data_IF_910285793395
#
_entry.id   IF_910285793395
#
_cell.length_a   1.000
_cell.length_b   1.000
_cell.length_c   1.000
_cell.angle_alpha   90.00
_cell.angle_beta   90.00
_cell.angle_gamma   90.00
#
_symmetry.space_group_name_H-M   'P 1'
#
loop_
_entity.id
_entity.type
_entity.pdbx_description
1 polymer ?
#
# COMPACT_ATOMS: atom_id res chain seq x y z
N UNK A 1 -17.31 -23.82 10.32
CA UNK A 1 -16.43 -24.08 8.79
C UNK A 1 -16.65 -23.07 7.63
N UNK A 2 -16.37 -21.88 7.23
CA UNK A 2 -16.49 -21.51 6.21
C UNK A 2 -16.03 -22.35 4.71
N UNK A 3 -17.02 -23.05 4.80
CA UNK A 3 -16.74 -23.76 3.16
C UNK A 3 -16.81 -23.19 1.60
N UNK A 4 -17.40 -22.01 1.48
CA UNK A 4 -17.22 -21.09 0.69
C UNK A 4 -15.96 -20.68 -0.56
N UNK A 5 -15.04 -20.60 1.08
CA UNK A 5 -13.76 -19.90 0.57
C UNK A 5 -12.86 -20.66 0.36
N UNK A 6 -13.19 -21.88 -0.17
CA UNK A 6 -11.90 -22.72 -0.75
C UNK A 6 -12.21 -23.07 -1.76
N UNK A 7 -13.75 -22.69 -2.97
CA UNK A 7 -14.03 -22.94 -3.48
C UNK A 7 -13.71 -22.03 -4.46
N UNK A 8 -14.11 -20.66 -4.12
CA UNK A 8 -13.37 -19.55 -4.52
C UNK A 8 -12.09 -19.27 -4.52
N UNK A 9 -11.41 -19.67 -4.09
CA UNK A 9 -10.17 -19.67 -3.85
C UNK A 9 -9.47 -21.00 -5.31
N UNK A 10 -9.94 -22.05 -5.43
CA UNK A 10 -9.83 -23.06 -6.00
C UNK A 10 -9.98 -22.02 -7.65
N UNK A 11 -11.29 -21.57 -8.00
CA UNK A 11 -11.43 -21.09 -9.05
C UNK A 11 -10.95 -19.44 -9.30
N UNK A 12 -10.16 -18.82 -8.34
CA UNK A 12 -8.99 -18.00 -8.98
C UNK A 12 -8.20 -17.87 -9.45
N UNK A 13 -7.45 -19.81 -8.60
CA UNK A 13 -6.47 -19.91 -9.18
C UNK A 13 -6.18 -20.64 -10.76
N UNK A 14 -7.70 -20.98 -11.10
CA UNK A 14 -8.18 -21.44 -12.65
C UNK A 14 -7.98 -20.37 -12.86
N UNK A 15 -8.17 -19.17 -12.98
CA UNK A 15 -8.38 -18.35 -13.66
C UNK A 15 -6.97 -17.38 -13.77
N UNK A 16 -6.33 -17.56 -13.30
CA UNK A 16 -4.60 -16.62 -13.19
C UNK A 16 -3.88 -18.03 -13.66
N UNK A 17 -4.31 -19.31 -13.86
CA UNK A 17 -3.58 -19.77 -14.52
C UNK A 17 -3.94 -19.91 -16.05
N UNK A 18 -5.19 -19.86 -16.53
CA UNK A 18 -5.53 -19.72 -17.76
C UNK A 18 -5.38 -18.54 -18.23
N UNK A 19 -5.75 -17.61 -17.81
CA UNK A 19 -4.81 -15.76 -18.31
C UNK A 19 -3.65 -15.84 -18.82
N UNK A 20 -2.92 -16.51 -18.58
CA UNK A 20 -1.36 -16.24 -18.71
C UNK A 20 -0.54 -17.38 -19.98
N UNK A 21 0.28 -16.52 -20.66
CA UNK A 21 0.76 -17.23 -21.62
C UNK A 21 2.01 -17.84 -20.68
N UNK A 22 2.31 -18.01 -19.71
CA UNK A 22 3.48 -18.71 -19.18
C UNK A 22 2.67 -20.38 -17.95
N UNK A 23 3.16 -21.06 -17.62
CA UNK A 23 3.01 -21.68 -16.75
C UNK A 23 3.00 -20.66 -15.36
N UNK A 24 2.22 -20.32 -14.63
CA UNK A 24 1.92 -19.75 -13.63
C UNK A 24 1.49 -20.67 -12.45
N UNK A 25 2.67 -20.84 -11.69
CA UNK A 25 1.87 -21.27 -10.29
C UNK A 25 1.78 -20.46 -9.18
N UNK A 26 0.04 -20.23 -9.31
CA UNK A 26 -0.39 -19.92 -8.59
C UNK A 26 -0.89 -20.43 -6.95
N UNK A 27 -0.92 -19.70 -6.14
CA UNK A 27 -1.58 -20.12 -4.60
C UNK A 27 -1.67 -19.37 -3.52
N UNK A 28 -3.01 -19.33 -3.88
CA UNK A 28 -4.43 -18.26 -2.68
C UNK A 28 -4.09 -18.96 -1.42
N UNK A 29 -3.78 -17.81 -0.29
CA UNK A 29 -4.18 -18.09 1.19
C UNK A 29 -5.32 -17.18 1.67
N UNK A 30 -6.36 -17.91 2.01
CA UNK A 30 -7.52 -17.54 2.59
C UNK A 30 -6.69 -17.07 4.29
N UNK A 31 -7.30 -15.66 4.12
CA UNK A 31 -6.78 -14.74 5.39
C UNK A 31 -7.78 -14.24 6.22
N UNK A 32 -8.02 -14.56 7.50
CA UNK A 32 -9.11 -14.39 8.30
C UNK A 32 -9.37 -12.83 8.37
N UNK A 33 -10.40 -12.38 8.37
CA UNK A 33 -11.55 -11.24 7.99
C UNK A 33 -10.74 -9.88 9.02
N UNK A 34 -10.56 -10.49 10.53
CA UNK A 34 -9.77 -9.55 11.55
C UNK A 34 -8.29 -8.93 10.98
N UNK A 35 -7.64 -10.15 10.40
CA UNK A 35 -5.90 -9.77 10.25
C UNK A 35 -6.17 -9.04 8.97
N UNK A 36 -7.30 -9.12 7.88
CA UNK A 36 -7.30 -8.00 6.72
C UNK A 36 -7.19 -6.61 7.04
N UNK A 37 -7.81 -6.27 8.46
CA UNK A 37 -8.58 -5.12 8.28
C UNK A 37 -6.95 -3.95 8.87
N UNK A 38 -6.15 -4.80 9.11
CA UNK A 38 -5.14 -4.35 9.76
C UNK A 38 -4.27 -4.20 8.32
N UNK A 39 -4.10 -4.87 7.09
CA UNK A 39 -3.65 -4.79 5.86
C UNK A 39 -4.49 -3.56 5.34
N UNK A 40 -5.78 -3.48 5.43
CA UNK A 40 -6.21 -2.51 4.51
C UNK A 40 -6.07 -1.32 5.27
N UNK A 41 -5.60 -0.98 6.59
CA UNK A 41 -5.57 0.14 7.70
C UNK A 41 -3.86 0.53 6.79
N UNK A 42 -2.75 -0.08 6.65
CA UNK A 42 -1.31 0.20 6.28
C UNK A 42 -1.72 0.67 4.50
N UNK A 43 -2.67 -0.03 3.70
CA UNK A 43 -2.78 0.25 2.39
C UNK A 43 -3.17 1.63 2.31
N UNK A 44 -3.67 2.20 3.14
CA UNK A 44 -4.50 3.98 3.41
C UNK A 44 -3.59 4.38 3.90
N UNK A 45 -2.55 4.28 4.59
CA UNK A 45 -1.63 4.92 5.82
C UNK A 45 -1.04 4.85 4.35
N UNK A 46 -0.09 4.09 3.79
CA UNK A 46 0.73 4.20 2.69
C UNK A 46 0.03 4.91 1.08
N UNK A 47 -1.37 4.45 0.93
CA UNK A 47 -1.73 5.73 -0.08
C UNK A 47 -1.80 7.04 0.16
N UNK A 48 -1.84 7.93 1.25
CA UNK A 48 -2.03 8.73 1.61
C UNK A 48 -0.69 9.80 1.81
N UNK A 49 0.49 8.76 2.09
CA UNK A 49 1.89 9.33 2.19
C UNK A 49 2.50 8.89 0.56
N UNK A 50 1.81 8.19 -0.29
CA UNK A 50 2.40 8.06 -1.72
C UNK A 50 1.18 9.47 -2.40
N UNK A 51 -0.11 9.44 -2.19
CA UNK A 51 -0.57 10.64 -2.54
C UNK A 51 -0.01 11.74 -2.25
N UNK A 52 0.38 12.53 -1.11
CA UNK A 52 1.06 13.82 -1.15
C UNK A 52 2.09 13.87 -1.66
N UNK A 53 3.14 12.75 -1.74
CA UNK A 53 4.35 12.63 -2.58
C UNK A 53 4.84 12.95 -4.27
N UNK A 54 3.42 12.30 -4.43
CA UNK A 54 3.20 12.61 -5.78
C UNK A 54 3.19 13.85 -6.69
N UNK A 55 3.87 14.13 -7.42
CA UNK A 55 3.77 15.25 -8.10
C UNK A 55 3.42 15.23 -9.95
N UNK A 56 3.20 14.49 -10.10
CA UNK A 56 2.90 14.07 -11.49
C UNK A 56 1.06 14.35 -11.71
N UNK A 57 0.59 14.52 -10.52
CA UNK A 57 -0.91 14.67 -10.87
C UNK A 57 -1.63 15.86 -9.66
N UNK A 58 -2.21 16.22 -10.30
CA UNK A 58 -3.35 17.50 -9.43
C UNK A 58 -3.83 17.24 -8.80
N UNK A 59 -3.54 17.00 -7.05
CA UNK A 59 -4.20 17.05 -5.99
C UNK A 59 -5.58 17.52 -5.49
N UNK A 60 -6.68 17.17 -7.07
CA UNK A 60 -8.37 17.64 -6.80
C UNK A 60 -8.96 17.21 -5.81
N UNK A 61 -8.85 15.76 -4.91
CA UNK A 61 -9.88 15.00 -4.33
C UNK A 61 -9.27 15.87 -2.92
N UNK A 62 -10.85 16.40 -2.58
CA UNK A 62 -11.10 16.92 -1.15
C UNK A 62 -10.41 16.07 -0.13
N UNK A 63 -11.52 14.71 0.10
CA UNK A 63 -11.57 13.80 0.75
C UNK A 63 -9.96 13.67 0.89
N UNK A 64 -9.15 13.11 -0.13
CA UNK A 64 -7.99 12.91 -0.28
C UNK A 64 -6.77 14.01 0.72
N UNK A 65 -7.38 14.85 0.80
CA UNK A 65 -6.48 16.15 1.07
C UNK A 65 -7.12 16.55 2.85
N UNK A 66 -8.09 16.21 2.51
CA UNK A 66 -8.96 16.26 4.35
C UNK A 66 -7.93 14.98 5.30
N UNK A 67 -7.90 13.80 4.95
CA UNK A 67 -7.51 12.78 4.91
C UNK A 67 -5.75 13.11 5.16
N UNK A 68 -5.18 13.37 4.43
CA UNK A 68 -3.51 13.99 4.51
C UNK A 68 -3.30 15.20 5.74
N UNK A 69 -4.56 15.51 5.58
CA UNK A 69 -4.42 17.24 6.67
C UNK A 69 -4.59 16.48 8.04
N UNK A 70 -5.50 15.45 8.32
CA UNK A 70 -5.93 14.70 9.79
C UNK A 70 -4.81 14.19 10.10
N UNK A 71 -3.62 13.35 9.12
CA UNK A 71 -2.79 12.16 9.31
C UNK A 71 -1.82 13.59 9.95
N UNK A 72 -1.59 13.84 8.91
CA UNK A 72 -0.23 15.49 9.60
C UNK A 72 -0.53 15.87 10.73
N UNK A 73 -1.52 16.35 10.97
CA UNK A 73 -2.39 17.09 12.35
C UNK A 73 -1.88 15.87 13.77
N UNK A 74 -1.58 14.60 13.59
CA UNK A 74 -1.70 13.49 14.59
C UNK A 74 -0.32 13.27 14.80
N UNK A 75 0.06 13.08 13.50
CA UNK A 75 1.55 12.82 13.29
C UNK A 75 2.47 14.26 13.60
N UNK A 76 1.96 15.29 14.06
CA UNK A 76 3.16 16.45 14.27
C UNK A 76 3.61 16.53 12.88
N UNK A 77 3.66 16.58 11.55
CA UNK A 77 4.76 16.37 11.13
C UNK A 77 4.11 16.31 9.76
N UNK A 78 4.36 16.99 8.51
CA UNK A 78 4.33 16.14 7.01
C UNK A 78 4.46 15.00 6.66
N UNK A 79 3.72 14.70 5.44
CA UNK A 79 4.17 13.50 4.77
C UNK A 79 5.19 13.23 4.02
N UNK A 80 5.46 14.23 3.68
CA UNK A 80 6.74 14.60 2.13
C UNK A 80 8.20 14.62 2.55
N UNK A 81 8.40 14.43 4.01
CA UNK A 81 9.62 14.53 4.83
C UNK A 81 10.11 12.98 5.04
N UNK A 82 11.45 13.24 5.10
CA UNK A 82 12.16 11.75 6.17
C UNK A 82 12.29 12.32 7.20
N UNK A 83 11.35 11.32 8.46
CA UNK A 83 11.15 11.27 9.92
C UNK A 83 12.49 11.15 10.48
N UNK A 84 12.52 11.53 11.83
CA UNK A 84 14.06 10.88 12.53
C UNK A 84 14.01 9.62 12.60
N UNK A 85 15.22 9.31 12.99
CA UNK A 85 15.43 7.91 13.32
C UNK A 85 15.06 7.26 14.69
N UNK A 86 14.61 7.49 15.37
CA UNK A 86 14.32 7.27 16.97
C UNK A 86 12.58 7.38 16.75
N UNK A 87 11.67 8.13 15.42
CA UNK A 87 10.44 7.60 15.62
C UNK A 87 9.92 6.22 15.34
N UNK A 88 9.08 6.17 16.32
CA UNK A 88 8.50 4.97 16.48
C UNK A 88 7.61 4.19 15.50
N UNK A 89 6.57 4.61 15.94
CA UNK A 89 5.09 4.80 15.30
C UNK A 89 5.07 4.87 13.67
N UNK A 90 5.62 5.49 13.38
CA UNK A 90 4.68 6.41 11.64
C UNK A 90 6.16 6.87 11.17
N UNK A 91 7.21 6.27 10.84
CA UNK A 91 8.51 6.50 9.79
C UNK A 91 8.63 6.36 8.77
N UNK A 92 8.72 7.29 8.34
CA UNK A 92 8.63 7.56 6.32
C UNK A 92 10.65 7.92 6.19
N UNK A 93 10.67 6.80 5.77
CA UNK A 93 12.17 6.99 4.32
C UNK A 93 12.15 6.84 2.92
N UNK A 94 12.60 8.29 3.04
CA UNK A 94 13.30 8.97 1.63
C UNK A 94 14.40 8.70 1.27
N UNK A 95 14.61 7.54 0.26
CA UNK A 95 15.87 6.63 -0.52
C UNK A 95 15.72 7.86 -1.75
N UNK A 96 16.96 8.70 -1.54
CA UNK A 96 17.74 9.62 -3.06
C UNK A 96 18.80 8.37 -3.57
N UNK A 97 18.65 8.14 -4.63
CA UNK A 97 19.43 7.51 -5.00
C UNK A 97 19.79 8.54 -5.81
N UNK A 98 21.75 8.31 -5.86
CA UNK A 98 22.59 8.89 -6.33
C UNK A 98 22.39 8.19 -7.77
N UNK A 99 22.42 9.06 -8.90
CA UNK A 99 22.91 8.54 -10.33
C UNK A 99 24.03 8.47 -10.84
N UNK A 100 25.09 7.13 -11.23
CA UNK A 100 26.15 7.32 -11.28
C UNK A 100 26.21 8.23 -12.39
N UNK A 101 26.75 9.50 -12.26
CA UNK A 101 27.69 10.23 -13.58
C UNK A 101 27.83 9.54 -14.43
N UNK A 102 27.54 9.84 -15.31
CA UNK A 102 27.99 8.75 -16.16
C UNK A 102 29.00 9.96 -16.76
N UNK A 103 30.68 9.53 -16.47
CA UNK A 103 31.99 10.26 -17.47
C UNK A 103 31.81 10.37 -19.38
#
# INVERSE_FOLDING_TARGET
>A
MDTLGADKSKKLCEVLQNSTNWSLKAEVTIVQSYQVQIIQLCDLLVGAVAYKNRTDIDHKSAIKKQFVAYLEQKLCHPLDITTEPWEKHFNIFRMQLQGRKRC
#
